data_IF_298808946949
#
_entry.id   IF_298808946949
#
_cell.length_a   1.000
_cell.length_b   1.000
_cell.length_c   1.000
_cell.angle_alpha   90.00
_cell.angle_beta   90.00
_cell.angle_gamma   90.00
#
_symmetry.space_group_name_H-M   'P 1'
#
loop_
_entity.id
_entity.type
_entity.pdbx_description
1 polymer ?
#
# COMPACT_ATOMS: atom_id res chain seq x y z
N UNK A 1 14.65 0.86 32.54
CA UNK A 1 14.83 2.05 30.90
C UNK A 1 13.34 1.93 30.78
N UNK A 2 13.14 3.05 29.89
CA UNK A 2 12.31 3.19 29.17
C UNK A 2 10.93 2.00 28.41
N UNK A 3 9.86 2.16 28.64
CA UNK A 3 9.08 1.35 27.92
C UNK A 3 9.30 1.50 26.31
N UNK A 4 9.49 0.78 25.54
CA UNK A 4 9.41 1.20 24.11
C UNK A 4 8.49 -0.01 23.52
N UNK A 5 7.95 0.36 22.09
CA UNK A 5 6.56 -0.24 21.20
C UNK A 5 7.39 -1.48 20.81
N UNK A 6 8.56 -0.65 20.16
CA UNK A 6 9.72 -2.04 19.32
C UNK A 6 10.89 -1.98 20.36
N UNK A 7 10.48 -3.06 20.87
CA UNK A 7 11.45 -4.34 21.62
C UNK A 7 12.24 -5.11 20.93
N UNK A 8 13.66 -4.89 21.31
CA UNK A 8 14.47 -6.37 20.00
C UNK A 8 13.89 -7.73 20.39
N UNK A 9 13.73 -8.28 22.01
CA UNK A 9 13.05 -9.33 21.76
C UNK A 9 11.65 -9.90 21.04
N UNK A 10 10.88 -8.97 20.83
CA UNK A 10 9.67 -9.10 20.61
C UNK A 10 9.80 -8.81 18.58
N UNK A 11 10.60 -7.87 18.70
CA UNK A 11 10.97 -8.10 17.09
C UNK A 11 11.84 -9.54 16.38
N UNK A 12 12.83 -9.64 17.24
CA UNK A 12 12.90 -11.15 17.17
C UNK A 12 11.68 -12.56 17.16
N UNK A 13 10.96 -12.00 18.09
CA UNK A 13 10.18 -13.10 18.25
C UNK A 13 9.27 -13.63 16.40
N UNK A 14 9.16 -11.77 16.14
CA UNK A 14 8.28 -11.83 14.67
C UNK A 14 9.03 -12.54 13.88
N UNK A 15 10.06 -12.44 13.23
CA UNK A 15 11.11 -12.57 12.92
C UNK A 15 11.18 -14.09 12.59
N UNK A 16 11.55 -14.48 13.81
CA UNK A 16 11.18 -16.30 14.02
C UNK A 16 9.88 -16.97 13.71
N UNK A 17 9.05 -15.99 13.97
CA UNK A 17 7.69 -16.21 14.00
C UNK A 17 7.57 -16.52 11.89
N UNK A 18 7.75 -15.49 11.33
CA UNK A 18 7.55 -15.57 10.14
C UNK A 18 8.71 -16.51 8.85
N UNK A 19 9.79 -16.41 9.34
CA UNK A 19 11.01 -17.25 8.95
C UNK A 19 10.52 -19.00 9.14
N UNK A 20 9.87 -19.14 10.42
CA UNK A 20 9.33 -20.79 10.52
C UNK A 20 7.90 -21.20 10.08
N UNK A 21 7.54 -20.06 9.61
CA UNK A 21 5.91 -20.08 9.54
C UNK A 21 5.45 -20.74 10.57
N UNK A 22 5.53 -20.63 11.40
CA UNK A 22 4.91 -20.79 12.51
C UNK A 22 3.96 -20.05 13.55
N UNK A 23 2.99 -20.20 13.48
CA UNK A 23 1.61 -19.29 14.36
C UNK A 23 1.76 -19.56 16.00
N UNK A 24 2.32 -20.93 16.07
CA UNK A 24 2.93 -20.64 17.98
C UNK A 24 3.59 -19.94 18.21
N UNK A 25 4.96 -19.59 17.47
CA UNK A 25 5.58 -18.67 17.53
C UNK A 25 5.12 -17.34 17.76
N UNK A 26 4.35 -16.93 17.12
CA UNK A 26 3.17 -15.54 16.59
C UNK A 26 2.76 -15.62 17.74
N UNK A 27 1.73 -16.75 18.00
CA UNK A 27 1.04 -16.57 19.50
C UNK A 27 1.91 -15.91 20.26
N UNK A 28 3.40 -16.09 20.77
CA UNK A 28 4.01 -15.77 21.85
C UNK A 28 4.10 -14.25 21.47
N UNK A 29 4.48 -13.49 20.29
CA UNK A 29 5.10 -12.36 20.13
C UNK A 29 3.27 -11.67 20.32
N UNK A 30 2.21 -11.93 19.89
CA UNK A 30 1.07 -11.22 20.18
C UNK A 30 0.96 -11.26 21.74
N UNK A 31 1.45 -12.54 22.24
CA UNK A 31 0.81 -11.95 23.87
C UNK A 31 1.81 -11.22 24.87
N UNK A 32 3.47 -11.12 24.05
CA UNK A 32 4.50 -10.03 24.29
C UNK A 32 3.70 -8.44 23.85
N UNK A 33 3.27 -8.15 22.58
CA UNK A 33 2.71 -7.19 22.11
C UNK A 33 1.29 -6.57 23.32
N UNK A 34 0.59 -7.40 23.68
CA UNK A 34 -0.97 -7.20 24.41
C UNK A 34 -0.42 -6.79 25.47
N UNK A 35 0.63 -7.32 26.23
CA UNK A 35 0.79 -7.51 27.97
C UNK A 35 2.02 -5.95 28.09
N UNK A 36 2.24 -5.29 26.99
CA UNK A 36 2.78 -4.14 27.07
C UNK A 36 2.25 -3.33 27.79
N UNK A 37 2.91 -1.78 29.13
CA UNK A 37 1.94 -1.24 29.81
C UNK A 37 1.35 -0.18 28.29
N UNK A 38 0.56 0.69 28.88
CA UNK A 38 -0.07 1.36 27.98
C UNK A 38 0.68 2.32 27.25
N UNK A 39 1.15 3.07 26.07
CA UNK A 39 2.42 3.74 25.21
C UNK A 39 1.39 4.41 24.69
N UNK A 40 0.22 4.70 24.10
CA UNK A 40 -0.34 5.65 23.47
C UNK A 40 -1.85 5.67 23.87
N UNK A 41 -2.55 6.64 23.87
CA UNK A 41 -3.54 7.00 23.94
C UNK A 41 -4.88 6.07 23.99
N UNK A 42 -4.92 5.18 22.79
CA UNK A 42 -5.57 3.91 22.09
C UNK A 42 -5.08 3.14 23.10
N UNK A 43 -4.71 2.78 23.98
CA UNK A 43 -4.00 1.47 24.72
C UNK A 43 -5.02 1.88 25.76
N UNK A 44 -5.34 3.00 25.96
CA UNK A 44 -6.00 3.30 27.37
C UNK A 44 -7.83 2.99 26.97
N UNK A 45 -8.03 2.92 25.68
CA UNK A 45 -9.37 2.92 25.30
C UNK A 45 -9.48 1.34 25.21
N UNK A 46 -11.43 1.30 25.79
CA UNK A 46 -11.59 -0.08 25.27
C UNK A 46 -12.52 0.22 24.47
N UNK A 47 -13.93 -1.27 24.24
CA UNK A 47 -14.99 -1.20 23.48
C UNK A 47 -15.96 -0.71 24.68
N UNK A 48 -17.06 0.65 24.55
CA UNK A 48 -17.89 1.00 25.75
C UNK A 48 -18.72 -0.78 25.97
N UNK A 49 -18.95 -1.35 26.44
CA UNK A 49 -20.06 -2.46 27.08
C UNK A 49 -21.08 -1.73 27.16
N UNK A 50 -21.70 -1.62 26.22
CA UNK A 50 -23.48 -1.68 26.15
C UNK A 50 -24.21 -2.71 26.75
N UNK A 51 -24.23 -3.04 27.88
CA UNK A 51 -25.42 -4.14 28.66
C UNK A 51 -25.03 -5.26 27.63
N UNK A 52 -24.28 -6.20 28.64
CA UNK A 52 -24.23 -7.84 28.25
C UNK A 52 -25.42 -8.40 27.52
N UNK A 53 -26.43 -8.19 28.46
CA UNK A 53 -27.61 -8.69 27.94
C UNK A 53 -28.46 -8.22 25.80
N UNK A 54 -27.42 -7.29 25.45
CA UNK A 54 -27.68 -7.00 24.20
C UNK A 54 -26.93 -7.22 23.07
N UNK A 55 -26.20 -8.99 22.87
CA UNK A 55 -25.90 -9.48 21.80
C UNK A 55 -26.61 -9.29 20.49
N UNK A 56 -25.91 -9.52 19.89
CA UNK A 56 -26.71 -9.52 18.20
C UNK A 56 -26.46 -10.83 17.68
N UNK A 57 -27.39 -11.33 17.12
CA UNK A 57 -27.12 -12.65 16.43
C UNK A 57 -26.34 -12.76 15.28
N UNK A 58 -25.27 -13.36 15.12
CA UNK A 58 -24.11 -13.34 14.60
C UNK A 58 -24.01 -13.20 12.65
N UNK A 59 -25.64 -13.28 12.39
CA UNK A 59 -26.13 -13.60 10.94
C UNK A 59 -26.30 -11.77 10.66
N UNK A 60 -26.06 -11.23 11.61
CA UNK A 60 -26.82 -9.70 11.80
C UNK A 60 -24.82 -9.18 11.54
N UNK A 61 -24.32 -9.82 11.91
CA UNK A 61 -22.41 -9.10 12.38
C UNK A 61 -21.85 -8.83 10.57
N UNK A 62 -21.73 -8.09 10.47
CA UNK A 62 -20.52 -8.01 9.25
C UNK A 62 -19.41 -9.12 9.44
N UNK A 63 -19.66 -10.08 8.13
CA UNK A 63 -18.71 -10.95 7.94
C UNK A 63 -16.79 -10.33 7.67
N UNK A 64 -16.01 -11.33 8.05
CA UNK A 64 -14.53 -10.97 8.29
C UNK A 64 -14.48 -10.21 6.38
N UNK A 65 -14.89 -11.40 5.37
CA UNK A 65 -14.52 -11.27 4.05
C UNK A 65 -15.07 -10.10 3.43
N UNK A 66 -16.28 -9.04 4.16
CA UNK A 66 -16.45 -8.28 3.39
C UNK A 66 -16.05 -6.96 4.24
N UNK A 67 -15.63 -7.22 5.24
CA UNK A 67 -14.70 -6.13 6.22
C UNK A 67 -13.49 -5.68 5.69
N UNK A 68 -12.28 -7.29 5.31
CA UNK A 68 -11.06 -6.85 4.53
C UNK A 68 -11.62 -6.37 3.30
N UNK A 69 -12.30 -6.39 2.31
CA UNK A 69 -12.33 -5.80 1.45
C UNK A 69 -12.43 -3.91 1.17
N UNK A 70 -12.38 -3.49 2.17
CA UNK A 70 -12.35 -2.69 2.82
C UNK A 70 -11.08 -1.84 3.39
N UNK A 71 -9.96 -2.89 3.43
CA UNK A 71 -8.26 -2.99 3.65
C UNK A 71 -7.95 -2.59 2.83
N UNK A 72 -7.15 -1.38 2.46
CA UNK A 72 -5.73 -1.54 2.02
C UNK A 72 -4.31 -0.94 2.55
N UNK A 73 -3.21 -1.12 1.57
CA UNK A 73 -2.01 -0.83 2.00
C UNK A 73 -1.96 0.62 1.84
N UNK A 74 -0.84 1.28 2.43
CA UNK A 74 -0.16 2.76 2.00
C UNK A 74 0.22 2.76 0.79
N UNK A 75 0.44 3.68 0.34
CA UNK A 75 1.18 4.06 -1.16
C UNK A 75 2.34 3.99 -1.01
N UNK A 76 3.30 2.68 -1.73
CA UNK A 76 4.68 2.71 -1.77
C UNK A 76 5.36 2.06 -2.51
N UNK A 77 6.41 3.31 -3.19
CA UNK A 77 6.30 2.81 -4.79
C UNK A 77 7.54 1.45 -4.52
N UNK A 78 7.77 0.87 -5.70
CA UNK A 78 8.98 0.22 -6.32
C UNK A 78 9.80 0.69 -6.35
N UNK A 79 11.45 0.58 -5.98
CA UNK A 79 12.41 1.99 -5.46
C UNK A 79 12.54 2.63 -4.30
N UNK A 80 11.56 2.39 -3.17
CA UNK A 80 10.98 3.07 -2.10
C UNK A 80 11.15 1.65 -0.93
N UNK A 81 11.00 0.45 -1.87
CA UNK A 81 10.81 -0.66 -1.45
C UNK A 81 11.53 -1.59 -2.05
N UNK A 82 12.34 -2.51 -2.02
CA UNK A 82 12.85 -3.77 -2.84
C UNK A 82 11.74 -4.49 -3.40
N UNK A 83 11.74 -5.35 -4.43
CA UNK A 83 10.87 -5.41 -5.41
C UNK A 83 10.08 -6.79 -4.91
N UNK A 84 11.42 -7.34 -3.94
CA UNK A 84 10.24 -8.35 -3.33
C UNK A 84 9.41 -8.41 -2.04
N UNK A 85 9.55 -7.22 -1.18
CA UNK A 85 8.95 -6.47 -0.28
C UNK A 85 7.50 -5.71 -1.21
N UNK A 86 8.13 -5.21 -2.23
CA UNK A 86 6.35 -5.00 -3.01
C UNK A 86 5.62 -5.83 -3.66
N UNK A 87 6.32 -6.75 -4.05
CA UNK A 87 5.80 -8.02 -4.60
C UNK A 87 4.67 -8.64 -3.62
N UNK A 88 5.38 -9.15 -2.51
CA UNK A 88 5.12 -9.60 -0.91
C UNK A 88 3.33 -9.11 -0.24
N UNK A 89 4.03 -7.55 -0.50
CA UNK A 89 2.65 -7.41 0.15
C UNK A 89 1.41 -6.80 -0.87
N UNK A 90 1.75 -6.78 -1.94
CA UNK A 90 0.29 -7.30 -3.05
C UNK A 90 -0.03 -8.39 -2.99
N UNK A 91 0.54 -9.37 -3.15
CA UNK A 91 0.32 -11.17 -2.70
C UNK A 91 -0.60 -11.19 -1.40
N UNK A 92 0.21 -10.36 -0.84
CA UNK A 92 -0.94 -10.59 0.74
C UNK A 92 -2.10 -9.91 0.48
N UNK A 93 -1.87 -8.87 0.49
CA UNK A 93 -3.54 -8.14 0.06
C UNK A 93 -4.38 -9.01 -0.81
N UNK A 94 -3.86 -9.52 -1.81
CA UNK A 94 -4.79 -10.21 -2.86
C UNK A 94 -5.09 -11.42 -1.98
N UNK A 95 -4.66 -12.04 -1.45
CA UNK A 95 -4.58 -13.27 -0.68
C UNK A 95 -6.38 -12.69 0.23
N UNK A 96 -5.97 -12.18 0.94
CA UNK A 96 -6.89 -11.53 2.16
C UNK A 96 -8.04 -10.73 1.15
N UNK A 97 -8.03 -10.55 -0.41
CA UNK A 97 -8.97 -9.51 -0.72
C UNK A 97 -9.18 -8.50 -0.40
N UNK A 98 -8.00 -7.78 0.05
CA UNK A 98 -7.98 -6.11 0.03
C UNK A 98 -7.32 -5.78 -0.73
N UNK A 99 -6.68 -4.53 -0.70
CA UNK A 99 -6.20 -4.12 -1.96
C UNK A 99 -5.05 -3.44 -1.52
N UNK A 100 -3.57 -3.60 -2.09
CA UNK A 100 -2.64 -3.12 -2.20
C UNK A 100 -2.44 -1.70 -3.36
N UNK A 101 -1.70 -0.30 -2.65
CA UNK A 101 -1.47 0.62 -4.06
C UNK A 101 -0.04 0.28 -4.74
N UNK A 102 0.30 0.31 -5.52
CA UNK A 102 1.35 0.16 -6.51
C UNK A 102 2.91 1.75 -5.81
N UNK A 103 2.06 2.49 -5.57
CA UNK A 103 2.59 4.30 -5.23
C UNK A 103 3.16 4.51 -6.36
N UNK A 104 4.01 5.42 -6.67
CA UNK A 104 4.49 6.32 -7.83
C UNK A 104 5.54 6.01 -9.06
N UNK A 105 5.86 4.42 -8.41
CA UNK A 105 6.68 4.46 -9.37
C UNK A 105 6.54 3.14 -10.57
N UNK A 106 5.13 2.86 -10.93
CA UNK A 106 4.98 1.48 -11.50
C UNK A 106 5.04 0.60 -11.48
N UNK A 107 5.03 -0.72 -12.08
CA UNK A 107 4.52 -1.72 -11.92
C UNK A 107 5.54 -2.68 -13.14
N UNK A 108 6.21 -3.68 -12.51
CA UNK A 108 6.46 -4.87 -14.15
C UNK A 108 5.35 -5.44 -15.09
N UNK A 109 4.90 -5.32 -15.95
CA UNK A 109 3.77 -5.81 -16.79
C UNK A 109 3.41 -7.32 -16.04
N UNK A 110 4.87 -8.13 -15.60
CA UNK A 110 5.09 -9.45 -15.02
C UNK A 110 4.07 -9.42 -13.98
N UNK A 111 4.16 -8.68 -13.25
CA UNK A 111 2.64 -8.82 -12.53
C UNK A 111 1.11 -9.13 -12.62
N UNK A 112 1.02 -8.65 -13.45
CA UNK A 112 -0.47 -8.62 -14.16
C UNK A 112 -0.72 -9.63 -14.40
N UNK A 113 0.08 -11.15 -14.96
CA UNK A 113 -0.01 -12.47 -14.62
C UNK A 113 -0.28 -12.99 -13.24
N UNK A 114 -1.28 -13.96 -13.59
CA UNK A 114 -1.19 -14.94 -12.06
C UNK A 114 -0.24 -15.96 -12.11
N UNK A 115 0.38 -15.86 -11.44
CA UNK A 115 1.67 -17.50 -10.82
C UNK A 115 1.09 -18.40 -10.89
N UNK A 116 1.66 -19.48 -11.21
CA UNK A 116 1.59 -21.03 -10.98
C UNK A 116 1.22 -21.55 -10.01
N UNK A 117 1.05 -21.07 -8.66
CA UNK A 117 0.70 -21.06 -7.48
C UNK A 117 -0.72 -20.54 -7.60
N UNK A 118 -1.38 -19.85 -8.52
CA UNK A 118 -2.76 -18.78 -8.26
C UNK A 118 -2.39 -17.77 -7.73
N UNK A 119 -1.92 -17.40 -7.18
CA UNK A 119 -1.15 -15.94 -6.62
C UNK A 119 -1.32 -14.76 -7.72
N UNK A 120 -1.37 -13.59 -7.20
CA UNK A 120 -1.23 -12.37 -7.66
C UNK A 120 -0.15 -11.65 -7.19
N UNK A 121 0.38 -10.71 -7.52
CA UNK A 121 1.50 -9.69 -7.12
C UNK A 121 0.86 -8.72 -7.88
N UNK A 122 -0.45 -8.15 -8.47
CA UNK A 122 -1.15 -7.16 -9.44
C UNK A 122 -1.24 -6.01 -7.89
N UNK A 123 -0.73 -5.28 -8.20
CA UNK A 123 -1.54 -3.64 -7.09
C UNK A 123 -3.32 -3.67 -7.30
N UNK A 124 -4.13 -3.96 -6.78
CA UNK A 124 -5.15 -3.38 -6.95
C UNK A 124 -5.34 -1.93 -7.52
N UNK A 125 -4.98 -1.10 -6.54
CA UNK A 125 -4.67 0.25 -7.14
C UNK A 125 -3.56 0.56 -7.00
N UNK A 126 -3.66 1.48 -8.38
CA UNK A 126 -2.58 2.13 -9.58
C UNK A 126 -2.39 3.51 -9.27
N UNK A 127 -1.42 3.66 -8.78
CA UNK A 127 -0.83 5.52 -8.32
C UNK A 127 -0.25 6.14 -9.53
N UNK A 128 -1.15 7.41 -10.07
CA UNK A 128 -0.15 8.19 -10.44
C UNK A 128 0.25 9.73 -10.25
N UNK A 129 1.33 10.01 -10.23
CA UNK A 129 1.78 11.17 -9.29
C UNK A 129 2.37 12.14 -10.55
N UNK A 130 2.65 13.75 -10.50
CA UNK A 130 3.48 14.31 -11.53
C UNK A 130 3.76 14.06 -12.27
N UNK A 131 5.40 13.11 -12.08
CA UNK A 131 5.85 12.88 -12.47
C UNK A 131 5.59 11.44 -13.95
N UNK A 132 4.49 11.02 -13.41
CA UNK A 132 4.14 9.58 -14.76
C UNK A 132 4.47 8.96 -14.44
N UNK A 133 5.70 8.47 -13.67
CA UNK A 133 6.58 7.11 -13.96
C UNK A 133 6.12 6.18 -13.88
N UNK A 134 6.20 5.20 -15.07
CA UNK A 134 6.09 3.90 -15.06
C UNK A 134 4.48 3.56 -15.45
N UNK A 135 4.06 4.95 -15.71
CA UNK A 135 2.59 4.93 -15.96
C UNK A 135 2.13 4.28 -17.68
N UNK A 136 1.34 3.57 -18.00
CA UNK A 136 1.11 3.26 -19.32
C UNK A 136 -0.66 2.76 -19.37
N UNK A 137 -0.68 2.57 -20.75
CA UNK A 137 -2.18 2.12 -20.81
C UNK A 137 -2.23 0.65 -20.09
N UNK A 138 -1.29 0.32 -20.22
CA UNK A 138 -1.19 -1.95 -19.43
C UNK A 138 -1.39 -1.03 -18.32
N UNK A 139 -0.74 -0.27 -17.42
CA UNK A 139 -0.59 -0.20 -16.15
C UNK A 139 -2.01 0.39 -15.89
N UNK A 140 -2.32 0.65 -16.51
CA UNK A 140 -4.07 1.69 -16.00
C UNK A 140 -4.80 0.53 -16.18
N UNK A 141 -4.70 -0.42 -17.32
CA UNK A 141 -5.94 -1.25 -17.38
C UNK A 141 -5.54 -2.34 -16.62
N UNK A 142 -4.80 -2.60 -15.62
CA UNK A 142 -4.81 -4.23 -14.84
C UNK A 142 -4.75 -3.67 -13.41
N UNK A 143 -5.82 -2.38 -13.24
CA UNK A 143 -6.04 -2.12 -11.71
C UNK A 143 -8.48 -2.38 -11.56
N UNK A 144 -8.08 -1.79 -9.97
CA UNK A 144 -9.52 -1.88 -9.70
C UNK A 144 -9.80 0.10 -9.42
N UNK A 145 -9.23 0.15 -9.08
CA UNK A 145 -9.01 1.90 -8.91
C UNK A 145 -7.55 2.78 -9.30
N UNK A 146 -7.49 3.80 -9.61
CA UNK A 146 -6.65 5.12 -10.30
C UNK A 146 -6.53 5.70 -9.07
N UNK A 147 -5.72 6.06 -8.48
CA UNK A 147 -5.11 7.01 -7.16
C UNK A 147 -4.35 8.12 -7.89
N UNK A 148 -5.11 9.56 -7.96
CA UNK A 148 -3.94 10.23 -8.32
C UNK A 148 -3.56 11.14 -7.19
N UNK A 149 -2.00 11.48 -7.26
CA UNK A 149 -1.36 11.90 -5.93
C UNK A 149 -0.74 13.14 -6.44
N UNK A 150 -1.64 13.73 -5.78
CA UNK A 150 -1.47 15.43 -5.97
C UNK A 150 -0.28 16.19 -4.92
N UNK A 151 0.06 15.50 -4.08
CA UNK A 151 1.20 16.12 -3.45
C UNK A 151 1.36 14.97 -1.88
N UNK A 152 2.46 15.13 -1.38
CA UNK A 152 2.41 14.39 0.01
C UNK A 152 3.12 15.62 1.04
N UNK A 153 1.82 14.60 2.05
CA UNK A 153 1.92 15.36 3.46
C UNK A 153 3.30 15.48 4.21
N UNK A 154 3.78 14.14 4.50
CA UNK A 154 5.21 14.65 4.97
C UNK A 154 5.92 15.41 4.30
N UNK A 155 6.31 15.47 2.79
CA UNK A 155 7.28 16.59 2.30
C UNK A 155 6.31 17.91 1.39
N UNK A 156 5.44 18.41 1.87
CA UNK A 156 4.26 19.26 0.85
C UNK A 156 4.90 20.32 0.00
N UNK A 157 6.14 20.39 0.59
CA UNK A 157 6.65 21.89 -0.85
C UNK A 157 8.20 21.02 -1.45
N UNK A 158 8.74 19.56 -1.64
CA UNK A 158 9.62 18.86 -2.15
C UNK A 158 9.12 17.90 -3.02
N UNK A 159 8.12 17.43 -2.99
CA UNK A 159 7.48 16.18 -3.60
C UNK A 159 8.36 14.58 -3.54
N UNK A 160 8.14 13.99 -4.45
CA UNK A 160 8.60 12.56 -4.61
C UNK A 160 10.07 12.76 -5.26
N UNK A 161 10.88 12.16 -4.37
CA UNK A 161 12.46 11.78 -4.64
C UNK A 161 12.87 10.76 -4.43
N UNK A 162 13.65 10.13 -5.17
CA UNK A 162 14.15 8.92 -5.47
C UNK A 162 16.07 9.09 -5.72
N UNK A 163 16.53 8.71 -5.18
CA UNK A 163 18.16 9.43 -5.21
C UNK A 163 19.27 8.60 -6.27
N UNK A 164 19.97 8.80 -7.40
CA UNK A 164 20.62 8.06 -8.21
C UNK A 164 21.20 6.97 -8.29
N UNK A 165 21.54 7.03 -6.62
CA UNK A 165 22.25 5.79 -6.42
C UNK A 165 21.23 4.21 -6.00
N UNK A 166 20.06 4.53 -6.04
CA UNK A 166 18.81 3.65 -6.03
C UNK A 166 18.36 3.57 -7.14
N UNK A 167 18.29 4.11 -8.35
CA UNK A 167 17.98 3.96 -9.81
C UNK A 167 18.88 3.11 -10.45
N UNK A 168 18.22 1.49 -10.60
CA UNK A 168 19.37 0.51 -11.09
C UNK A 168 18.19 0.68 -12.24
N UNK A 169 19.12 0.05 -13.15
CA UNK A 169 18.53 -0.77 -14.86
C UNK A 169 17.42 -0.91 -14.63
N UNK A 170 16.86 -1.94 -13.69
CA UNK A 170 15.34 -2.45 -13.21
C UNK A 170 14.41 -1.27 -12.65
N UNK A 171 14.96 -0.56 -12.00
CA UNK A 171 14.39 0.58 -11.87
C UNK A 171 14.18 1.67 -12.89
N UNK A 172 15.14 1.59 -13.42
CA UNK A 172 15.02 2.80 -14.72
C UNK A 172 14.09 2.28 -15.76
N UNK A 173 14.17 1.37 -16.41
CA UNK A 173 13.23 0.59 -16.89
C UNK A 173 12.04 0.93 -16.96
N UNK A 174 11.36 0.53 -15.74
CA UNK A 174 9.95 0.36 -15.23
C UNK A 174 9.58 1.84 -14.87
N UNK A 175 10.57 2.84 -14.77
CA UNK A 175 10.19 4.27 -15.03
C UNK A 175 10.37 5.17 -15.91
N UNK A 176 10.78 4.33 -17.32
CA UNK A 176 11.38 4.74 -18.10
C UNK A 176 12.39 6.32 -18.76
N UNK A 177 13.39 5.75 -17.62
CA UNK A 177 14.52 6.59 -17.31
C UNK A 177 15.53 6.46 -17.63
N UNK A 178 16.96 7.05 -16.89
CA UNK A 178 18.12 6.50 -16.93
C UNK A 178 18.59 6.05 -16.18
N UNK A 179 18.83 5.03 -15.35
CA UNK A 179 19.96 4.86 -14.42
C UNK A 179 20.97 5.46 -13.91
N UNK A 180 20.94 5.40 -13.12
CA UNK A 180 22.10 6.21 -11.73
C UNK A 180 21.55 8.01 -12.05
N UNK A 181 20.41 8.19 -12.56
CA UNK A 181 20.22 9.50 -12.72
C UNK A 181 19.09 9.61 -11.27
N UNK A 182 18.55 10.99 -10.75
CA UNK A 182 17.78 11.24 -9.18
C UNK A 182 16.89 11.43 -10.10
N UNK A 183 15.36 10.98 -9.77
CA UNK A 183 14.02 10.75 -10.38
C UNK A 183 13.41 11.90 -9.30
N UNK A 184 12.68 12.94 -10.10
CA UNK A 184 11.69 13.61 -8.74
C UNK A 184 10.68 14.29 -9.94
N UNK A 185 9.38 13.66 -8.50
CA UNK A 185 8.22 14.18 -8.67
C UNK A 185 7.92 14.89 -7.93
N UNK A 186 7.84 16.25 -8.74
CA UNK A 186 7.39 17.61 -8.24
C UNK A 186 5.94 17.44 -7.89
N UNK A 187 5.69 18.36 -6.95
CA UNK A 187 4.39 19.16 -6.09
C UNK A 187 3.91 20.34 -6.67
N UNK A 188 3.21 20.63 -7.23
CA UNK A 188 1.71 19.77 -7.56
C UNK A 188 2.27 19.08 -8.92
N UNK A 189 1.36 18.67 -9.23
CA UNK A 189 1.63 18.33 -10.82
C UNK A 189 1.41 19.56 -11.48
N UNK A 190 2.11 19.25 -12.89
CA UNK A 190 2.81 20.34 -13.63
C UNK A 190 1.82 20.34 -14.77
N UNK A 191 0.59 20.01 -14.75
CA UNK A 191 -0.93 20.05 -15.73
C UNK A 191 -2.13 19.93 -14.49
N UNK A 192 -2.00 20.56 -13.11
CA UNK A 192 -3.20 20.26 -13.09
C UNK A 192 -2.97 21.85 -12.05
N UNK A 193 -3.88 23.03 -12.30
CA UNK A 193 -3.76 23.89 -11.72
C UNK A 193 -4.74 24.46 -11.10
N UNK A 194 -6.39 23.44 -11.86
CA UNK A 194 -7.34 24.23 -11.42
C UNK A 194 -8.53 22.59 -11.13
N UNK A 195 -9.73 23.32 -10.47
CA UNK A 195 -10.26 21.97 -10.19
C UNK A 195 -10.87 21.30 -11.59
N UNK A 196 -10.85 22.08 -12.55
CA UNK A 196 -11.13 21.37 -14.43
C UNK A 196 -10.01 21.06 -14.94
N UNK A 197 -8.44 20.95 -14.26
CA UNK A 197 -7.65 20.35 -14.66
C UNK A 197 -7.62 19.49 -14.33
N UNK A 198 -8.09 19.32 -12.96
CA UNK A 198 -8.21 17.71 -12.65
C UNK A 198 -9.01 16.90 -13.12
N UNK A 199 -10.22 17.72 -13.08
CA UNK A 199 -11.66 16.70 -14.05
C UNK A 199 -11.22 16.39 -15.10
N UNK A 200 -10.67 17.23 -16.13
CA UNK A 200 -9.78 16.87 -17.64
C UNK A 200 -9.06 15.39 -17.55
N UNK A 201 -8.09 15.24 -16.30
CA UNK A 201 -7.58 14.26 -15.74
C UNK A 201 -8.45 13.02 -15.50
N UNK A 202 -8.89 13.43 -14.42
CA UNK A 202 -9.94 12.25 -14.41
C UNK A 202 -11.21 11.67 -15.56
N UNK A 203 -11.45 12.63 -15.77
CA UNK A 203 -12.17 11.89 -17.42
C UNK A 203 -11.04 11.50 -18.13
N UNK A 204 -10.32 11.46 -18.49
CA UNK A 204 -8.92 11.04 -19.54
C UNK A 204 -8.78 9.62 -19.08
N UNK A 205 -9.23 9.14 -17.79
CA UNK A 205 -8.17 8.36 -17.26
C UNK A 205 -9.95 7.53 -17.00
N UNK A 206 -10.79 7.79 -17.04
CA UNK A 206 -11.82 6.86 -17.10
C UNK A 206 -12.18 6.60 -18.97
N UNK A 207 -11.35 7.56 -19.86
CA UNK A 207 -11.47 6.87 -21.01
C UNK A 207 -10.55 6.01 -21.21
N UNK A 208 -9.60 5.82 -20.70
CA UNK A 208 -8.41 4.52 -20.82
C UNK A 208 -8.99 3.34 -19.96
N UNK A 209 -9.66 3.42 -18.50
CA UNK A 209 -10.01 2.23 -17.80
C UNK A 209 -11.53 2.81 -17.37
N UNK A 210 -12.20 2.88 -18.08
CA UNK A 210 -13.79 3.05 -17.54
C UNK A 210 -14.32 2.05 -16.28
N UNK A 211 -14.05 0.98 -16.04
CA UNK A 211 -14.39 -0.31 -15.21
C UNK A 211 -13.49 0.27 -13.67
N UNK A 212 -12.52 1.33 -13.71
CA UNK A 212 -11.85 1.87 -12.64
C UNK A 212 -12.73 2.83 -11.98
N UNK A 213 -12.42 3.10 -10.48
CA UNK A 213 -12.49 3.82 -9.77
C UNK A 213 -11.41 5.03 -9.69
N UNK A 214 -11.76 5.91 -9.82
CA UNK A 214 -10.58 6.88 -9.72
C UNK A 214 -10.56 8.23 -8.91
N UNK A 215 -10.00 8.08 -7.87
CA UNK A 215 -10.01 8.81 -6.14
C UNK A 215 -8.62 9.80 -6.60
N UNK A 216 -8.26 11.12 -5.89
CA UNK A 216 -7.96 12.23 -5.52
C UNK A 216 -6.82 11.46 -3.93
#
# INVERSE_FOLDING_TARGET
GETHQYQGKLIHLLQSAVASNSFKAYKKYAEGIYNLPPIHLRDLIGFRNRNLNSSIDISRVESTKSILKRFGSGSMSHGALSKEAHETLAIGMNRIKGASCSGEGGEDEKRFIKMNNGDSANSRVKQIASARFGVTINYLNNCNEIEIKIAQGAKPGEGGQLPGFKVTEEIAKLRHSTPGVTLISPPPHHDIYSIEDLAQLIYDLKQVNPKARVGV
#
